data_IF_930142961325
#
_entry.id   IF_930142961325
#
_cell.length_a   1.000
_cell.length_b   1.000
_cell.length_c   1.000
_cell.angle_alpha   90.00
_cell.angle_beta   90.00
_cell.angle_gamma   90.00
#
_symmetry.space_group_name_H-M   'P 1'
#
loop_
_entity.id
_entity.type
_entity.pdbx_description
1 polymer ?
#
# COMPACT_ATOMS: atom_id res chain seq x y z
N UNK A 1 -13.77 5.90 -52.29
CA UNK A 1 -13.24 4.71 -51.74
C UNK A 1 -14.27 3.71 -50.98
N UNK A 2 -14.19 2.92 -50.78
CA UNK A 2 -14.88 1.43 -50.49
C UNK A 2 -15.06 2.02 -48.88
N UNK A 3 -16.36 1.81 -48.00
CA UNK A 3 -16.64 1.95 -46.37
C UNK A 3 -15.92 1.44 -45.93
N UNK A 4 -16.04 0.05 -46.77
CA UNK A 4 -15.11 -1.12 -45.78
C UNK A 4 -13.51 -0.74 -45.90
N UNK A 5 -12.68 -0.17 -47.03
CA UNK A 5 -11.56 0.46 -46.28
C UNK A 5 -11.41 1.88 -45.40
N UNK A 6 -12.63 2.64 -45.47
CA UNK A 6 -12.40 3.73 -44.72
C UNK A 6 -12.23 3.10 -43.18
N UNK A 7 -13.53 2.55 -42.84
CA UNK A 7 -13.59 1.68 -41.61
C UNK A 7 -12.62 0.87 -41.16
N UNK A 8 -11.87 0.17 -42.10
CA UNK A 8 -11.01 -0.74 -41.68
C UNK A 8 -9.45 0.33 -41.20
N UNK A 9 -9.35 1.33 -42.37
CA UNK A 9 -8.24 2.56 -41.76
C UNK A 9 -8.40 2.61 -40.35
N UNK A 10 -9.20 3.58 -40.33
CA UNK A 10 -10.33 3.84 -38.79
C UNK A 10 -9.67 2.68 -38.02
N UNK A 11 -10.35 1.91 -37.56
CA UNK A 11 -10.08 1.11 -36.67
C UNK A 11 -8.44 0.51 -36.47
N UNK A 12 -7.67 0.62 -37.33
CA UNK A 12 -5.71 0.45 -37.48
C UNK A 12 -5.30 1.49 -36.58
N UNK A 13 -5.94 3.05 -37.39
CA UNK A 13 -5.41 4.48 -36.29
C UNK A 13 -5.90 4.43 -35.16
N UNK A 14 -7.43 3.88 -34.58
CA UNK A 14 -7.66 3.65 -33.06
C UNK A 14 -7.19 2.63 -32.49
N UNK A 15 -6.32 1.82 -33.28
CA UNK A 15 -5.80 0.81 -32.04
C UNK A 15 -4.54 1.19 -31.81
N UNK A 16 -3.38 2.16 -32.77
CA UNK A 16 -2.50 2.69 -32.42
C UNK A 16 -2.46 3.59 -31.05
N UNK A 17 -3.99 4.44 -31.15
CA UNK A 17 -3.89 5.04 -30.23
C UNK A 17 -4.46 4.62 -28.90
N UNK A 18 -4.68 3.78 -29.09
CA UNK A 18 -5.52 2.91 -27.59
C UNK A 18 -3.99 2.38 -27.55
N UNK A 19 -3.15 1.58 -28.07
CA UNK A 19 -1.95 1.08 -27.76
C UNK A 19 -1.35 2.10 -27.20
N UNK A 20 -0.81 3.32 -27.98
CA UNK A 20 0.12 4.50 -27.43
C UNK A 20 -0.17 5.17 -26.59
N UNK A 21 -1.68 5.10 -25.77
CA UNK A 21 -2.09 6.50 -24.83
C UNK A 21 -1.96 5.87 -23.25
N UNK A 22 -2.17 4.76 -22.88
CA UNK A 22 -1.48 3.68 -22.03
C UNK A 22 -0.21 3.77 -21.30
N UNK A 23 0.76 4.35 -22.30
CA UNK A 23 2.44 4.49 -22.23
C UNK A 23 2.53 5.92 -22.15
N UNK A 24 1.77 6.94 -22.29
CA UNK A 24 1.98 8.41 -21.93
C UNK A 24 1.05 9.00 -20.55
N UNK A 25 0.07 8.06 -20.16
CA UNK A 25 -0.44 8.09 -18.90
C UNK A 25 0.16 7.06 -18.03
N UNK A 26 1.33 8.05 -17.07
CA UNK A 26 1.73 6.88 -15.71
C UNK A 26 0.53 6.33 -14.99
N UNK A 27 0.54 4.97 -14.08
CA UNK A 27 -0.17 4.83 -13.55
C UNK A 27 0.42 5.44 -11.89
N UNK A 28 -0.33 6.35 -11.55
CA UNK A 28 -0.67 7.61 -10.25
C UNK A 28 0.18 6.44 -8.91
N UNK A 29 1.43 6.51 -8.36
CA UNK A 29 1.74 6.01 -7.60
C UNK A 29 0.50 6.57 -6.27
N UNK A 30 0.58 5.99 -5.16
CA UNK A 30 -0.45 5.86 -4.02
C UNK A 30 0.48 5.38 -2.98
N UNK A 31 -0.06 5.81 -1.87
CA UNK A 31 0.66 5.82 -0.68
C UNK A 31 0.04 5.01 0.56
N UNK A 32 0.55 4.12 0.43
CA UNK A 32 0.26 2.94 0.83
C UNK A 32 0.04 2.96 2.91
N UNK A 33 -0.47 2.27 3.59
CA UNK A 33 -0.25 2.34 5.08
C UNK A 33 -0.99 1.10 5.26
N UNK A 34 0.10 0.07 6.33
CA UNK A 34 -0.33 -1.63 6.28
C UNK A 34 -0.24 -1.39 8.21
N UNK A 35 -0.96 -1.95 8.83
CA UNK A 35 -1.29 -2.45 10.19
C UNK A 35 -1.17 -3.45 10.94
N UNK A 36 -0.67 -4.28 8.99
CA UNK A 36 -0.68 -6.00 9.74
C UNK A 36 0.77 -6.92 9.86
N UNK A 37 1.45 -5.73 10.21
CA UNK A 37 3.33 -5.94 10.62
C UNK A 37 2.85 -5.96 12.25
N UNK A 38 4.10 -6.77 12.89
CA UNK A 38 3.59 -7.12 14.31
C UNK A 38 4.89 -6.38 15.08
N UNK A 39 4.84 -5.67 16.19
CA UNK A 39 5.84 -5.28 17.09
C UNK A 39 5.44 -6.37 18.39
N UNK A 40 6.45 -6.87 18.36
CA UNK A 40 6.74 -7.67 19.65
C UNK A 40 7.82 -7.12 20.52
N UNK A 41 8.15 -6.08 20.49
CA UNK A 41 9.12 -5.48 21.24
C UNK A 41 8.16 -4.33 22.49
N UNK A 42 8.89 -4.62 23.83
CA UNK A 42 8.22 -3.95 24.75
C UNK A 42 8.88 -2.61 24.29
N UNK A 43 8.19 -1.18 25.06
CA UNK A 43 8.45 0.12 24.87
C UNK A 43 9.72 0.24 25.53
N UNK A 44 10.30 -0.36 26.28
CA UNK A 44 11.90 0.18 25.97
C UNK A 44 12.98 -0.67 25.40
N UNK A 45 12.88 -1.59 24.54
CA UNK A 45 13.30 -2.21 23.46
C UNK A 45 13.04 -1.06 22.56
N UNK A 46 11.67 -0.52 22.07
CA UNK A 46 11.13 -0.10 20.78
C UNK A 46 12.13 1.06 20.89
N UNK A 47 12.24 1.93 22.17
CA UNK A 47 13.09 3.36 22.27
C UNK A 47 14.72 3.06 22.10
N UNK A 48 15.01 1.51 22.71
CA UNK A 48 16.89 1.27 21.83
C UNK A 48 16.85 1.36 20.83
N UNK A 49 15.77 0.44 19.93
CA UNK A 49 15.96 0.12 18.71
C UNK A 49 15.81 1.48 17.39
N UNK A 50 15.36 2.18 18.51
CA UNK A 50 15.24 3.55 17.59
C UNK A 50 14.29 3.54 16.60
N UNK A 51 12.66 3.03 17.33
CA UNK A 51 10.96 2.92 16.71
C UNK A 51 11.23 4.54 16.55
N UNK A 52 10.14 5.27 15.82
CA UNK A 52 9.54 6.38 16.04
C UNK A 52 7.87 5.56 16.57
N UNK A 53 7.95 5.63 18.07
CA UNK A 53 6.72 6.14 19.04
C UNK A 53 5.80 7.44 18.97
N UNK A 54 4.87 6.77 18.30
CA UNK A 54 3.85 8.27 18.43
C UNK A 54 2.47 7.79 19.20
N UNK A 55 2.16 8.25 20.44
CA UNK A 55 0.65 8.46 20.83
C UNK A 55 -0.20 8.49 19.56
N UNK A 56 -1.32 8.16 19.72
CA UNK A 56 -2.69 8.30 19.04
C UNK A 56 -2.82 9.79 19.22
N UNK A 57 -3.13 9.79 20.53
CA UNK A 57 -3.63 11.07 20.59
C UNK A 57 -2.75 12.62 20.15
N UNK A 58 -1.40 12.57 19.59
CA UNK A 58 -0.66 13.06 19.18
C UNK A 58 -0.17 13.26 17.86
N UNK A 59 -1.34 11.88 17.43
CA UNK A 59 -1.20 12.11 15.82
C UNK A 59 -1.86 13.13 15.03
N UNK A 60 -1.75 14.04 13.92
CA UNK A 60 -2.87 14.95 13.11
C UNK A 60 -3.70 14.07 12.54
N UNK A 61 -4.77 15.48 13.07
CA UNK A 61 -6.12 14.97 12.54
C UNK A 61 -6.52 14.04 11.29
N UNK A 62 -5.36 14.04 10.22
CA UNK A 62 -4.74 13.36 9.06
C UNK A 62 -4.53 12.10 9.81
N UNK A 63 -3.49 11.94 10.57
CA UNK A 63 -2.89 10.96 10.37
C UNK A 63 -3.81 9.94 11.33
N UNK A 64 -4.80 10.35 12.50
CA UNK A 64 -5.30 9.61 12.85
C UNK A 64 -6.60 8.83 12.05
N UNK A 65 -7.26 10.18 10.82
CA UNK A 65 -8.04 9.17 9.83
C UNK A 65 -7.48 8.32 9.34
N UNK A 66 -6.28 8.21 8.67
CA UNK A 66 -5.43 7.25 7.82
C UNK A 66 -5.16 6.13 8.98
N UNK A 67 -4.75 6.21 9.87
CA UNK A 67 -4.45 5.12 10.81
C UNK A 67 -5.78 4.11 11.15
N UNK A 68 -7.05 5.09 11.47
CA UNK A 68 -8.42 4.24 11.55
C UNK A 68 -9.21 3.96 10.75
N UNK A 69 -8.55 4.46 9.47
CA UNK A 69 -9.20 4.03 7.52
C UNK A 69 -8.38 2.69 7.46
N UNK A 70 -7.06 2.85 7.87
CA UNK A 70 -6.50 1.29 7.84
C UNK A 70 -7.01 0.13 8.17
N UNK A 71 -6.86 0.74 9.71
CA UNK A 71 -7.72 -0.97 10.67
C UNK A 71 -9.06 -0.99 10.04
N UNK A 72 -9.85 -0.04 9.51
CA UNK A 72 -11.41 -0.32 9.08
C UNK A 72 -11.24 -1.35 7.96
N UNK A 73 -10.05 -1.00 6.92
CA UNK A 73 -10.17 -1.65 6.13
C UNK A 73 -8.88 -3.25 5.84
N UNK A 74 -9.73 -3.84 7.06
CA UNK A 74 -8.42 -5.15 6.84
C UNK A 74 -6.58 -5.05 7.10
N UNK A 75 -6.80 -3.83 7.34
CA UNK A 75 -4.92 -3.43 7.99
C UNK A 75 -4.64 -2.99 6.98
N UNK A 76 -5.00 -2.81 6.03
CA UNK A 76 -4.73 -2.13 4.64
C UNK A 76 -5.34 -0.83 3.96
N UNK A 77 -4.35 0.67 3.74
CA UNK A 77 -5.28 1.59 3.22
C UNK A 77 -4.11 2.68 1.90
N UNK A 78 -4.74 2.84 1.00
CA UNK A 78 -4.33 3.73 -0.18
C UNK A 78 -5.05 5.20 -0.18
N UNK A 79 -3.94 5.67 -0.38
CA UNK A 79 -4.75 7.16 -0.52
C UNK A 79 -3.73 7.75 -1.82
N UNK A 80 -4.30 8.58 -2.81
CA UNK A 80 -3.29 9.61 -3.94
C UNK A 80 -2.29 10.27 -2.93
N UNK A 81 -1.07 10.81 -3.64
CA UNK A 81 0.91 10.98 -3.44
C UNK A 81 -0.25 12.28 -2.93
N UNK A 82 -0.32 12.99 -1.98
CA UNK A 82 -0.17 14.35 -1.51
C UNK A 82 -1.06 14.35 -0.57
N UNK A 83 -2.04 13.15 -0.03
CA UNK A 83 -3.37 13.12 1.26
C UNK A 83 -2.91 12.03 2.07
N UNK A 84 -1.22 12.43 2.16
CA UNK A 84 -0.86 11.51 3.75
C UNK A 84 -0.76 12.60 4.69
N UNK A 85 -0.42 11.86 5.92
CA UNK A 85 0.36 12.67 6.88
C UNK A 85 1.71 13.06 7.04
N UNK A 86 2.12 14.12 7.59
CA UNK A 86 3.29 14.94 7.58
C UNK A 86 4.37 13.92 8.70
N UNK A 87 3.99 13.06 9.64
CA UNK A 87 4.80 12.11 10.67
C UNK A 87 4.75 10.90 9.96
N UNK A 88 4.08 10.56 8.77
CA UNK A 88 4.43 9.24 8.15
C UNK A 88 5.45 9.23 7.27
N UNK A 89 6.20 8.63 6.77
CA UNK A 89 7.68 8.50 5.82
C UNK A 89 6.62 7.48 4.82
N UNK A 90 7.19 7.91 3.73
CA UNK A 90 6.26 6.97 3.04
C UNK A 90 7.59 6.64 1.24
N UNK A 91 8.46 5.87 1.98
CA UNK A 91 9.65 5.29 1.14
C UNK A 91 9.51 4.98 -0.03
N UNK A 92 9.61 5.53 -1.40
CA UNK A 92 9.63 4.38 -2.49
C UNK A 92 10.38 3.17 -2.70
N UNK A 93 10.29 2.54 -3.64
CA UNK A 93 10.53 1.16 -3.63
C UNK A 93 12.71 1.39 -3.93
N UNK A 94 13.05 2.07 -4.17
CA UNK A 94 14.14 2.96 -4.49
C UNK A 94 14.93 3.94 -3.04
N UNK A 95 13.91 4.43 -2.48
CA UNK A 95 14.68 4.60 -1.22
C UNK A 95 14.76 3.61 -0.22
N UNK A 96 13.84 2.73 -0.08
CA UNK A 96 13.79 1.00 0.44
C UNK A 96 14.94 0.74 -0.11
N UNK A 97 15.45 -0.14 -0.86
CA UNK A 97 16.33 -0.69 -1.23
C UNK A 97 17.93 -0.02 -0.83
N UNK A 98 17.84 1.48 -0.94
CA UNK A 98 19.02 2.24 -0.75
C UNK A 98 19.24 2.00 0.72
N UNK A 99 17.91 2.08 1.35
CA UNK A 99 18.02 1.69 2.95
C UNK A 99 18.66 0.56 3.52
N UNK A 100 18.10 -0.37 3.11
CA UNK A 100 18.46 -2.11 2.84
C UNK A 100 20.36 -2.00 2.79
N UNK A 101 20.48 -1.57 1.36
CA UNK A 101 21.97 -1.10 1.06
C UNK A 101 22.75 -0.64 2.25
N UNK A 102 22.42 0.63 2.76
CA UNK A 102 23.40 1.01 2.48
C UNK A 102 23.41 1.03 4.96
N UNK A 103 22.94 0.19 5.26
CA UNK A 103 22.54 -0.06 6.60
C UNK A 103 21.70 0.45 7.42
N UNK A 104 21.21 1.86 6.88
CA UNK A 104 19.79 3.19 7.43
C UNK A 104 18.74 2.64 7.36
N UNK A 105 18.53 1.55 8.35
CA UNK A 105 16.92 1.53 8.52
C UNK A 105 15.78 2.14 9.00
N UNK A 106 16.27 3.78 9.56
CA UNK A 106 15.51 4.32 9.96
C UNK A 106 14.51 4.65 8.90
N UNK A 107 14.64 4.34 7.73
CA UNK A 107 13.88 4.86 6.77
C UNK A 107 12.51 4.05 6.46
N UNK A 108 12.91 2.68 6.65
CA UNK A 108 11.76 1.48 6.46
C UNK A 108 11.67 0.61 7.89
N UNK A 109 11.75 1.38 8.83
CA UNK A 109 10.79 1.04 10.22
C UNK A 109 9.98 1.30 10.07
N UNK A 110 9.01 0.44 10.55
CA UNK A 110 7.50 0.58 10.99
C UNK A 110 7.23 1.80 12.07
N UNK A 111 6.27 2.72 11.40
CA UNK A 111 6.01 3.61 13.00
C UNK A 111 4.86 2.87 14.26
N UNK A 112 5.68 2.85 15.04
CA UNK A 112 4.80 2.46 15.97
C UNK A 112 3.65 3.23 16.86
N UNK A 113 2.09 3.57 16.37
CA UNK A 113 1.26 3.83 17.26
C UNK A 113 0.92 3.52 19.12
N UNK A 114 0.83 4.32 19.81
CA UNK A 114 0.66 3.78 21.11
C UNK A 114 -0.92 4.42 21.26
N UNK A 115 -1.82 3.23 21.04
CA UNK A 115 -3.62 2.80 21.21
C UNK A 115 -3.86 3.76 22.65
N UNK A 116 -4.62 4.84 22.92
CA UNK A 116 -5.13 5.12 24.04
C UNK A 116 -5.56 3.56 25.31
N UNK A 117 -5.31 3.87 26.83
CA UNK A 117 -5.94 3.13 27.62
C UNK A 117 -7.38 2.56 27.44
N UNK A 118 -8.40 3.23 27.04
CA UNK A 118 -9.26 3.50 26.45
C UNK A 118 -9.39 3.66 25.01
N UNK A 119 -9.24 2.15 24.40
CA UNK A 119 -9.51 2.07 22.88
C UNK A 119 -10.74 1.39 22.22
N UNK A 120 -11.77 1.85 23.45
CA UNK A 120 -13.14 0.97 22.82
C UNK A 120 -13.70 1.91 21.89
N UNK A 121 -13.24 3.21 21.27
CA UNK A 121 -13.74 3.78 20.44
C UNK A 121 -12.62 3.36 19.14
N UNK A 122 -11.97 2.53 19.22
CA UNK A 122 -11.15 2.27 17.62
C UNK A 122 -11.55 0.74 16.99
N UNK A 123 -11.39 0.85 16.53
CA UNK A 123 -11.03 -0.81 15.72
C UNK A 123 -10.23 -1.49 16.50
N UNK A 124 -10.38 -3.24 16.47
CA UNK A 124 -9.57 -3.98 16.92
C UNK A 124 -7.85 -3.82 15.88
N UNK A 125 -6.71 -3.72 16.44
CA UNK A 125 -5.76 -4.06 15.74
C UNK A 125 -6.08 -5.39 14.92
N UNK A 126 -5.15 -5.41 13.73
CA UNK A 126 -4.78 -5.91 12.78
C UNK A 126 -3.39 -6.69 12.83
N UNK A 127 -2.68 -6.59 13.80
CA UNK A 127 -1.38 -7.32 14.01
C UNK A 127 -1.61 -8.62 13.88
N UNK A 128 -0.63 -9.43 12.93
CA UNK A 128 -0.62 -10.90 12.73
C UNK A 128 0.24 -11.27 13.97
N UNK A 129 -1.15 -11.76 14.87
CA UNK A 129 -0.37 -13.15 16.25
C UNK A 129 0.28 -14.00 15.60
N UNK A 130 2.01 -13.80 16.08
CA UNK A 130 2.45 -15.34 15.22
C UNK A 130 3.12 -16.18 16.47
N UNK A 131 2.45 -15.91 17.61
CA UNK A 131 2.97 -16.63 18.78
C UNK A 131 3.65 -16.20 19.45
N UNK A 132 4.34 -16.78 20.75
CA UNK A 132 5.03 -16.47 21.59
C UNK A 132 6.79 -16.54 21.08
N UNK A 133 7.40 -15.12 20.82
CA UNK A 133 8.57 -16.03 20.72
C UNK A 133 9.12 -16.77 21.64
N UNK A 134 10.30 -17.63 21.00
CA UNK A 134 10.66 -18.97 21.81
C UNK A 134 11.47 -18.42 23.00
N UNK A 135 12.06 -17.03 23.05
CA UNK A 135 12.42 -16.61 23.91
C UNK A 135 11.48 -16.64 25.59
N UNK A 136 9.89 -16.48 25.06
CA UNK A 136 9.31 -16.12 26.02
C UNK A 136 8.44 -17.41 26.31
N UNK A 137 9.09 -18.83 26.00
CA UNK A 137 8.68 -20.01 26.22
C UNK A 137 8.97 -20.48 27.84
N UNK A 138 9.52 -19.79 28.08
CA UNK A 138 10.06 -19.97 29.71
C UNK A 138 9.67 -18.74 30.83
N UNK A 139 8.88 -17.71 29.88
CA UNK A 139 7.99 -16.45 30.94
C UNK A 139 7.17 -17.25 31.84
N UNK A 140 6.87 -16.40 33.26
CA UNK A 140 5.71 -16.92 33.60
C UNK A 140 4.64 -15.93 33.16
N UNK A 141 2.82 -17.11 33.79
CA UNK A 141 1.74 -16.42 33.06
C UNK A 141 1.09 -15.00 33.07
N UNK A 142 2.25 -14.33 34.34
CA UNK A 142 2.59 -12.94 34.86
C UNK A 142 2.91 -12.18 33.63
N UNK A 143 4.23 -12.87 33.13
CA UNK A 143 5.00 -12.07 32.27
C UNK A 143 4.01 -12.02 30.92
N UNK A 144 3.50 -13.08 30.12
CA UNK A 144 2.98 -13.33 29.30
C UNK A 144 1.89 -12.18 29.20
N UNK A 145 0.59 -12.14 30.27
CA UNK A 145 -0.04 -11.65 30.59
C UNK A 145 0.10 -9.79 30.34
N UNK A 146 1.39 -9.37 30.66
CA UNK A 146 1.76 -8.51 30.66
C UNK A 146 2.55 -7.93 29.43
N UNK A 147 3.17 -9.11 28.61
CA UNK A 147 3.31 -9.17 27.37
C UNK A 147 2.11 -8.44 26.28
N UNK A 148 1.39 -9.29 26.68
CA UNK A 148 0.10 -9.26 25.64
C UNK A 148 -0.53 -8.03 26.14
N UNK A 149 -0.54 -7.09 26.99
CA UNK A 149 -1.30 -6.43 27.22
C UNK A 149 -0.28 -5.19 26.79
N UNK A 150 0.95 -5.28 26.61
CA UNK A 150 1.58 -4.13 26.06
C UNK A 150 1.49 -4.50 24.48
N UNK A 151 1.42 -5.64 24.00
CA UNK A 151 1.55 -5.88 22.57
C UNK A 151 0.16 -5.14 21.69
N UNK A 152 -0.96 -5.48 22.51
CA UNK A 152 -2.30 -5.05 22.39
C UNK A 152 -2.46 -3.27 22.68
N UNK A 153 -1.32 -2.48 23.24
CA UNK A 153 -1.25 -0.91 22.56
C UNK A 153 -0.52 -0.42 21.29
N UNK A 154 0.35 -0.74 21.29
CA UNK A 154 1.26 -0.50 20.56
C UNK A 154 0.83 -1.41 19.02
N UNK A 155 0.80 -0.39 18.15
CA UNK A 155 0.69 -0.85 16.68
C UNK A 155 1.50 -0.50 16.04
N UNK A 156 2.15 -1.39 15.18
CA UNK A 156 3.39 -1.02 13.92
C UNK A 156 2.05 -0.39 13.11
N UNK A 157 2.64 0.20 12.35
CA UNK A 157 2.04 0.65 10.49
C UNK A 157 3.24 1.21 9.96
N UNK A 158 3.50 0.14 8.95
CA UNK A 158 4.27 0.58 7.36
C UNK A 158 3.31 1.10 6.61
N UNK A 159 4.66 1.90 6.54
CA UNK A 159 4.59 3.04 5.07
C UNK A 159 4.97 3.05 4.04
N UNK A 160 4.59 3.74 3.17
CA UNK A 160 5.34 3.48 1.65
C UNK A 160 4.84 3.92 0.57
N UNK A 161 5.58 4.20 -0.69
CA UNK A 161 4.86 4.63 -1.84
C UNK A 161 4.76 3.59 -2.58
N UNK A 162 4.11 3.28 -3.48
CA UNK A 162 3.96 2.19 -4.35
C UNK A 162 3.19 2.41 -5.56
N UNK A 163 2.75 1.27 -6.50
CA UNK A 163 2.09 1.33 -7.80
C UNK A 163 0.56 1.19 -7.04
N UNK A 164 -0.62 0.90 -7.86
CA UNK A 164 -1.64 0.83 -7.93
C UNK A 164 -1.64 -0.76 -7.82
N UNK A 165 -2.66 -1.75 -6.91
CA UNK A 165 -2.93 -2.96 -7.21
C UNK A 165 -3.32 -2.81 -8.85
N UNK A 166 -2.99 -4.63 -9.61
CA UNK A 166 -3.65 -4.53 -10.67
C UNK A 166 -5.18 -4.75 -10.68
N UNK A 167 -5.51 -4.70 -9.87
CA UNK A 167 -7.29 -4.84 -9.59
C UNK A 167 -7.78 -3.34 -9.86
N UNK A 168 -6.79 -2.21 -9.59
CA UNK A 168 -7.36 -1.00 -9.54
C UNK A 168 -7.82 -0.54 -10.75
N UNK A 169 -8.82 0.55 -10.60
CA UNK A 169 -9.62 0.53 -11.90
C UNK A 169 -8.89 1.67 -12.85
N UNK A 170 -7.33 2.01 -12.32
CA UNK A 170 -6.55 2.58 -13.46
C UNK A 170 -5.54 1.75 -14.18
N UNK A 171 -5.54 0.52 -13.67
CA UNK A 171 -4.88 -0.77 -14.06
C UNK A 171 -5.80 -1.77 -15.08
N UNK A 172 -6.92 -0.78 -15.13
CA UNK A 172 -8.20 -1.92 -15.70
C UNK A 172 -8.09 -1.34 -16.55
N UNK A 173 -8.31 0.07 -16.51
CA UNK A 173 -8.60 0.65 -17.81
C UNK A 173 -7.40 0.81 -19.02
N UNK A 174 -6.11 0.55 -18.28
CA UNK A 174 -4.69 0.13 -19.25
C UNK A 174 -4.68 -1.12 -19.99
N UNK A 175 -5.51 -2.02 -19.33
CA UNK A 175 -5.51 -3.61 -19.68
C UNK A 175 -7.20 -3.71 -20.93
N UNK A 176 -7.93 -2.97 -20.47
CA UNK A 176 -8.77 -2.64 -21.55
C UNK A 176 -8.84 -1.99 -22.47
N UNK A 177 -8.17 -0.70 -22.93
CA UNK A 177 -7.04 -0.01 -23.95
C UNK A 177 -6.35 -0.93 -24.70
N UNK A 178 -5.53 -1.98 -23.71
CA UNK A 178 -4.54 -2.92 -24.92
C UNK A 178 -5.58 -3.52 -25.67
N UNK A 179 -6.57 -4.47 -24.56
CA UNK A 179 -7.40 -5.42 -25.25
C UNK A 179 -8.15 -5.31 -26.86
N UNK A 180 -8.76 -3.99 -26.67
CA UNK A 180 -9.28 -3.13 -27.63
C UNK A 180 -8.43 -2.84 -28.97
N UNK A 181 -7.28 -2.22 -28.46
CA UNK A 181 -6.26 -1.77 -29.01
C UNK A 181 -6.03 -3.04 -30.20
N UNK A 182 -5.46 -4.04 -29.81
CA UNK A 182 -5.61 -5.41 -30.08
C UNK A 182 -7.04 -5.87 -31.18
N UNK A 183 -8.67 -6.15 -30.50
CA UNK A 183 -9.35 -6.20 -31.07
C UNK A 183 -9.45 -5.22 -32.60
N UNK A 184 -9.38 -3.95 -32.21
CA UNK A 184 -9.19 -3.29 -33.64
C UNK A 184 -8.23 -3.37 -34.90
N UNK A 185 -7.24 -4.06 -34.07
CA UNK A 185 -6.17 -4.14 -35.27
C UNK A 185 -6.46 -5.56 -35.34
N UNK A 186 -7.09 -6.82 -35.22
CA UNK A 186 -7.62 -7.55 -35.89
C UNK A 186 -8.29 -7.45 -36.45
N UNK A 187 -9.46 -6.99 -36.29
CA UNK A 187 -10.77 -6.75 -37.40
C UNK A 187 -10.21 -5.60 -38.65
N UNK A 188 -9.93 -4.35 -38.41
CA UNK A 188 -9.17 -3.31 -39.08
C UNK A 188 -8.09 -4.19 -40.03
N UNK A 189 -7.44 -4.81 -39.90
CA UNK A 189 -6.52 -6.06 -40.53
C UNK A 189 -7.63 -6.94 -41.41
N UNK A 190 -8.27 -7.56 -40.68
CA UNK A 190 -8.98 -8.09 -41.24
C UNK A 190 -9.83 -7.71 -42.67
N UNK A 191 -10.86 -6.18 -42.34
CA UNK A 191 -11.69 -5.79 -43.54
C UNK A 191 -10.34 -5.05 -44.39
N UNK A 192 -9.07 -4.93 -43.88
CA UNK A 192 -8.18 -4.29 -45.30
C UNK A 192 -7.65 -5.41 -46.01
N UNK A 193 -7.83 -6.65 -45.58
CA UNK A 193 -6.81 -7.71 -46.32
C UNK A 193 -7.74 -8.51 -46.92
N UNK A 194 -9.07 -8.43 -46.58
CA UNK A 194 -10.34 -8.90 -47.42
C UNK A 194 -11.16 -8.46 -48.31
N UNK A 195 -10.36 -8.02 -49.25
CA UNK A 195 -10.34 -7.76 -51.02
C UNK A 195 -10.88 -8.75 -51.62
#
# INVERSE_FOLDING_TARGET
MNRRNTLGTALVVLALVLFAAPAVFPVQSMLVHDTRDTVTASPAELAEDDHEVLAYENLSERGRELYVKTLENDGEYRVPVGEGAAEFRYPNETERRQAYQGGDRSIVRPLVIERPADDSELPPSDERYFGPDPEEENASGEERAQHEATVQRYDAMDTATEEPPLGATPQLLRLASVLLAVLSLGVGGYLLSSK
#
